data_IF_736496505849
#
_entry.id   IF_736496505849
#
_cell.length_a   1.000
_cell.length_b   1.000
_cell.length_c   1.000
_cell.angle_alpha   90.00
_cell.angle_beta   90.00
_cell.angle_gamma   90.00
#
_symmetry.space_group_name_H-M   'P 1'
#
loop_
_entity.id
_entity.type
_entity.pdbx_description
1 polymer ?
#
# COMPACT_ATOMS: atom_id res chain seq x y z
N UNK A 1 -17.90 -11.15 -25.62
CA UNK A 1 -16.47 -10.28 -25.84
C UNK A 1 -15.62 -10.11 -24.86
N UNK A 2 -14.82 -11.45 -24.36
CA UNK A 2 -14.16 -11.66 -23.24
C UNK A 2 -13.06 -10.58 -23.36
N UNK A 3 -12.82 -10.45 -24.72
CA UNK A 3 -11.22 -9.73 -25.52
C UNK A 3 -11.42 -8.15 -24.35
N UNK A 4 -12.90 -7.62 -24.33
CA UNK A 4 -13.39 -6.70 -24.09
C UNK A 4 -12.18 -6.48 -22.85
N UNK A 5 -12.51 -7.13 -21.59
CA UNK A 5 -11.65 -6.98 -20.17
C UNK A 5 -10.30 -6.91 -20.53
N UNK A 6 -9.52 -7.78 -21.20
CA UNK A 6 -8.01 -8.15 -21.63
C UNK A 6 -7.58 -6.32 -22.18
N UNK A 7 -8.41 -5.19 -22.30
CA UNK A 7 -8.05 -4.18 -22.68
C UNK A 7 -8.03 -3.00 -21.23
N UNK A 8 -8.65 -3.21 -20.26
CA UNK A 8 -8.25 -2.43 -19.12
C UNK A 8 -7.64 -2.60 -18.34
N UNK A 9 -6.90 -1.58 -18.20
CA UNK A 9 -5.32 -1.43 -17.01
C UNK A 9 -5.82 -2.33 -15.73
N UNK A 10 -5.16 -2.99 -15.35
CA UNK A 10 -5.30 -3.68 -13.48
C UNK A 10 -4.98 -2.31 -12.94
N UNK A 11 -5.87 -2.57 -11.76
CA UNK A 11 -6.25 -1.32 -10.84
C UNK A 11 -6.18 -2.33 -9.53
N UNK A 12 -5.84 -1.23 -8.33
CA UNK A 12 -6.04 -1.54 -7.04
C UNK A 12 -6.30 -0.51 -5.77
N UNK A 13 -7.02 -1.04 -5.26
CA UNK A 13 -7.37 -0.46 -3.72
C UNK A 13 -6.26 -0.52 -2.83
N UNK A 14 -5.47 0.20 -2.50
CA UNK A 14 -4.50 0.29 -1.50
C UNK A 14 -4.11 1.22 -0.65
N UNK A 15 -3.73 0.94 0.74
CA UNK A 15 -3.59 1.91 2.24
C UNK A 15 -2.52 2.01 2.00
N UNK A 16 -1.41 2.64 2.77
CA UNK A 16 0.29 2.74 2.97
C UNK A 16 0.48 3.53 4.31
N UNK A 17 2.00 3.38 4.78
CA UNK A 17 2.41 3.73 5.70
C UNK A 17 3.69 4.26 5.16
N UNK A 18 4.51 5.93 5.29
CA UNK A 18 5.39 5.85 5.06
C UNK A 18 6.37 6.39 6.20
N UNK A 19 7.00 5.84 5.90
CA UNK A 19 8.42 6.51 7.45
C UNK A 19 9.68 6.07 6.85
N UNK A 20 10.61 7.09 7.98
CA UNK A 20 12.41 7.14 7.13
C UNK A 20 12.87 6.33 7.00
N UNK A 21 12.71 5.27 7.93
CA UNK A 21 13.34 4.31 8.22
C UNK A 21 13.02 2.83 8.11
N UNK A 22 13.97 1.87 7.63
CA UNK A 22 13.17 0.15 7.97
C UNK A 22 13.01 0.10 9.38
N UNK A 23 14.04 0.31 9.84
CA UNK A 23 13.67 -0.40 11.37
C UNK A 23 12.12 0.09 12.07
N UNK A 24 11.85 1.20 11.88
CA UNK A 24 10.60 1.94 11.78
C UNK A 24 9.46 0.83 11.61
N UNK A 25 9.46 1.27 9.84
CA UNK A 25 8.29 0.48 9.50
C UNK A 25 8.50 -1.14 9.89
N UNK A 26 9.42 -1.56 10.09
CA UNK A 26 9.48 -3.46 11.17
C UNK A 26 8.90 -3.19 12.18
N UNK A 27 9.01 -2.18 13.30
CA UNK A 27 8.66 -2.28 14.29
C UNK A 27 6.85 -2.12 14.24
N UNK A 28 6.97 -0.77 13.22
CA UNK A 28 5.39 -0.88 12.98
C UNK A 28 4.67 -2.00 12.76
N UNK A 29 5.19 -2.70 11.58
CA UNK A 29 4.09 -3.95 11.36
C UNK A 29 4.06 -5.04 12.23
N UNK A 30 4.71 -4.86 13.15
CA UNK A 30 4.54 -6.23 14.04
C UNK A 30 4.01 -5.89 14.89
N UNK A 31 3.16 -4.37 14.96
CA UNK A 31 1.98 -4.08 15.93
C UNK A 31 0.70 -4.46 15.01
N UNK A 32 0.56 -4.71 13.32
CA UNK A 32 -0.16 -4.32 13.01
C UNK A 32 -1.06 -5.51 12.85
N UNK A 33 -2.34 -6.19 12.80
CA UNK A 33 -2.47 -7.62 13.09
C UNK A 33 -4.28 -7.25 12.24
N UNK A 34 -4.51 -6.07 12.41
CA UNK A 34 -5.41 -6.07 11.81
C UNK A 34 -5.58 -4.31 10.33
N UNK A 35 -6.55 -4.36 9.77
CA UNK A 35 -6.52 -2.82 8.88
C UNK A 35 -7.18 -1.78 9.82
N UNK A 36 -7.71 -2.60 11.02
CA UNK A 36 -7.68 -0.75 11.74
C UNK A 36 -6.70 -0.91 12.32
N UNK A 37 -5.34 -1.69 12.35
CA UNK A 37 -4.34 -1.15 13.46
C UNK A 37 -3.55 -0.42 12.45
N UNK A 38 -3.71 -0.81 11.16
CA UNK A 38 -3.25 -0.11 9.95
C UNK A 38 -3.23 1.24 10.08
N UNK A 39 -5.22 1.64 10.15
CA UNK A 39 -5.12 2.65 9.78
C UNK A 39 -4.82 3.93 11.46
N UNK A 40 -5.21 3.15 12.60
CA UNK A 40 -4.52 3.43 13.62
C UNK A 40 -2.59 4.08 13.45
N UNK A 41 -1.97 3.53 12.41
CA UNK A 41 -0.53 3.65 12.84
C UNK A 41 -0.28 4.65 11.56
N UNK A 42 -0.79 4.33 10.46
CA UNK A 42 -0.71 5.48 9.22
C UNK A 42 -1.53 7.27 10.00
N UNK A 43 -2.38 7.09 10.83
CA UNK A 43 -2.65 8.60 10.90
C UNK A 43 -1.56 9.00 12.05
N UNK A 44 -1.44 8.06 12.92
CA UNK A 44 -0.55 8.37 13.95
C UNK A 44 0.89 8.83 13.48
N UNK A 45 2.08 7.63 12.43
CA UNK A 45 2.92 7.71 12.35
C UNK A 45 3.57 8.00 10.36
N UNK A 46 2.60 7.65 9.53
CA UNK A 46 2.92 8.43 8.15
C UNK A 46 3.13 9.54 7.82
N UNK A 47 4.37 9.89 7.30
CA UNK A 47 4.74 10.65 6.58
C UNK A 47 4.39 11.09 5.39
N UNK A 48 3.01 10.97 4.53
CA UNK A 48 1.93 10.92 3.37
C UNK A 48 0.71 11.92 4.19
N UNK A 49 0.55 12.57 3.40
CA UNK A 49 -0.90 13.28 3.32
C UNK A 49 -1.95 12.39 3.80
N UNK A 50 -1.84 11.13 3.11
CA UNK A 50 -2.91 9.89 3.26
C UNK A 50 -3.26 9.54 4.39
N UNK A 51 -1.92 10.15 5.81
CA UNK A 51 -2.44 9.72 6.57
C UNK A 51 -3.26 10.22 7.60
N UNK A 52 -3.91 11.10 6.62
CA UNK A 52 -5.39 11.78 7.53
C UNK A 52 -6.18 10.94 7.11
N UNK A 53 -6.48 9.95 6.39
CA UNK A 53 -7.54 9.13 5.50
C UNK A 53 -7.16 7.40 6.17
N UNK A 54 -6.14 7.65 7.14
CA UNK A 54 -5.70 5.87 7.82
C UNK A 54 -4.58 5.17 6.70
N UNK A 55 -4.47 6.22 5.79
CA UNK A 55 -3.47 5.92 4.76
C UNK A 55 -4.05 5.56 3.51
N UNK A 56 -5.67 5.80 3.39
CA UNK A 56 -6.10 5.26 1.93
C UNK A 56 -5.48 6.27 1.09
N UNK A 57 -5.22 5.61 -0.56
CA UNK A 57 -4.93 5.99 -1.46
C UNK A 57 -6.28 5.82 -2.39
N UNK A 58 -6.86 4.95 -2.24
CA UNK A 58 -8.05 4.79 -3.29
C UNK A 58 -7.93 3.60 -3.72
N UNK A 59 -8.32 3.70 -5.45
CA UNK A 59 -8.12 2.81 -6.56
C UNK A 59 -7.00 3.84 -7.27
N UNK A 60 -6.21 3.17 -7.80
CA UNK A 60 -5.02 3.30 -9.33
C UNK A 60 -4.92 2.24 -10.11
N UNK A 61 -3.93 2.60 -10.95
CA UNK A 61 -4.46 1.48 -11.93
C UNK A 61 -2.48 1.37 -11.70
N UNK A 62 -2.58 0.29 -12.35
CA UNK A 62 -1.06 -0.25 -12.40
C UNK A 62 0.25 0.98 -13.23
N UNK A 63 1.00 1.49 -12.93
CA UNK A 63 2.17 2.06 -13.19
C UNK A 63 1.93 3.93 -12.80
N UNK A 64 0.91 3.76 -12.08
CA UNK A 64 0.75 5.43 -11.31
C UNK A 64 1.06 5.54 -10.40
N UNK A 65 1.90 4.58 -9.42
CA UNK A 65 2.66 5.05 -8.50
C UNK A 65 4.18 4.90 -9.01
N UNK A 66 5.16 5.32 -7.93
CA UNK A 66 6.46 4.96 -8.35
C UNK A 66 6.52 3.43 -8.42
N UNK A 67 7.83 3.53 -8.62
CA UNK A 67 8.31 1.76 -8.98
C UNK A 67 7.77 0.74 -8.37
N UNK A 68 8.90 0.64 -7.34
CA UNK A 68 8.72 0.00 -6.19
C UNK A 68 7.00 -0.60 -5.82
N UNK A 69 6.62 0.73 -5.22
CA UNK A 69 5.59 0.42 -4.81
C UNK A 69 4.91 -0.34 -5.58
N UNK A 70 4.23 -0.05 -7.20
CA UNK A 70 3.98 -0.28 -8.01
C UNK A 70 3.70 -2.10 -8.65
N UNK A 71 5.36 -2.38 -8.38
CA UNK A 71 5.64 -3.52 -8.43
C UNK A 71 4.86 -4.42 -6.90
N UNK A 72 4.77 -3.94 -6.07
CA UNK A 72 4.87 -4.55 -5.14
C UNK A 72 3.39 -4.94 -4.66
N UNK A 73 2.95 -4.09 -5.02
CA UNK A 73 1.28 -3.99 -4.97
C UNK A 73 0.51 -5.24 -5.51
N UNK A 74 1.11 -5.90 -6.48
CA UNK A 74 0.47 -6.90 -7.42
C UNK A 74 1.19 -8.18 -7.02
N UNK A 75 1.95 -8.14 -5.88
CA UNK A 75 2.88 -9.41 -5.74
C UNK A 75 2.19 -10.03 -4.04
N UNK A 76 2.08 -8.76 -3.57
CA UNK A 76 1.79 -8.78 -1.61
C UNK A 76 0.44 -9.96 -1.81
N UNK A 77 0.41 -10.54 -0.57
CA UNK A 77 -1.27 -10.64 -0.34
C UNK A 77 -2.05 -10.02 -0.21
N UNK A 78 -3.43 -9.84 0.07
CA UNK A 78 -4.37 -9.51 0.05
C UNK A 78 -4.72 -9.09 1.41
N UNK A 79 -5.44 -8.24 2.03
CA UNK A 79 -5.38 -8.02 3.29
C UNK A 79 -4.43 -8.30 4.76
N UNK A 80 -3.39 -8.47 4.02
CA UNK A 80 -2.25 -7.80 5.28
C UNK A 80 -1.41 -6.73 4.70
N UNK A 81 -0.46 -6.06 6.32
CA UNK A 81 0.21 -5.44 5.77
C UNK A 81 1.71 -6.13 5.30
N UNK A 82 2.50 -5.44 4.46
CA UNK A 82 3.43 -5.92 3.39
C UNK A 82 4.56 -5.91 4.40
N UNK A 83 5.96 -6.27 4.19
CA UNK A 83 7.01 -6.26 4.34
C UNK A 83 7.81 -5.00 4.32
N UNK A 84 8.48 -3.78 4.55
CA UNK A 84 8.54 -2.73 4.11
C UNK A 84 9.39 -2.29 2.75
N UNK A 85 8.64 -1.71 1.75
CA UNK A 85 8.87 -1.81 1.03
C UNK A 85 9.72 0.03 0.57
N UNK A 86 11.06 -0.30 0.13
CA UNK A 86 11.80 0.71 -0.17
C UNK A 86 11.43 1.60 -1.18
N UNK A 87 11.31 3.24 -1.51
CA UNK A 87 11.21 3.45 -2.21
C UNK A 87 12.13 5.11 -2.27
N UNK A 88 11.94 5.97 -3.68
CA UNK A 88 12.70 7.19 -3.21
C UNK A 88 12.59 7.99 -1.72
N UNK A 89 10.95 7.97 -1.52
CA UNK A 89 10.58 8.76 -0.03
C UNK A 89 10.63 8.17 1.11
N UNK A 90 11.19 7.01 0.93
CA UNK A 90 11.56 6.17 2.70
C UNK A 90 10.47 4.67 2.15
N UNK A 91 10.24 4.09 3.46
CA UNK A 91 9.71 3.28 3.47
C UNK A 91 8.33 2.76 3.75
N UNK A 92 8.05 2.12 2.92
CA UNK A 92 6.27 2.19 2.83
C UNK A 92 6.06 0.55 3.10
N UNK A 93 4.79 0.82 4.21
CA UNK A 93 3.85 -0.50 4.65
C UNK A 93 2.91 -0.31 3.65
N UNK A 94 2.48 -1.38 2.90
CA UNK A 94 1.43 -1.62 2.65
C UNK A 94 0.17 -2.35 2.43
N UNK A 95 -0.74 -2.15 2.52
CA UNK A 95 -2.05 -2.97 2.65
C UNK A 95 -2.76 -3.26 1.41
N UNK A 96 -3.15 -3.90 0.86
CA UNK A 96 -4.18 -4.36 -0.41
C UNK A 96 -4.82 -4.77 -0.40
N UNK A 97 -6.08 -3.98 -0.68
CA UNK A 97 -7.72 -3.98 -0.19
C UNK A 97 -7.97 -5.24 -1.44
N UNK A 98 -7.67 -4.76 -2.45
CA UNK A 98 -8.84 -5.33 -3.94
C UNK A 98 -7.70 -5.27 -4.91
N UNK A 99 -8.06 -6.04 -5.75
CA UNK A 99 -7.08 -5.71 -6.94
C UNK A 99 -8.30 -6.23 -8.19
N UNK A 100 -7.86 -5.86 -9.15
CA UNK A 100 -8.37 -6.07 -10.65
C UNK A 100 -7.04 -6.41 -11.62
N UNK A 101 -7.48 -7.56 -11.72
CA UNK A 101 -6.48 -8.29 -12.91
C UNK A 101 -6.86 -8.43 -14.23
#
# INVERSE_FOLDING_TARGET
MPEVKKMVNPSAHASHILVKSKGEATQLAMNIKKFKDFQKTARKKSDCPSSQKGGDLGWFRKGQMVREFDEAVWTIPLKTVSEPIKTQFGYHLIWVHEREE
#
